data_IF_220303007703
#
_entry.id   IF_220303007703
#
_cell.length_a   1.000
_cell.length_b   1.000
_cell.length_c   1.000
_cell.angle_alpha   90.00
_cell.angle_beta   90.00
_cell.angle_gamma   90.00
#
_symmetry.space_group_name_H-M   'P 1'
#
loop_
_entity.id
_entity.type
_entity.pdbx_description
1 polymer ?
#
# COMPACT_ATOMS: atom_id res chain seq x y z
N UNK A 1 8.67 -20.10 -6.26
CA UNK A 1 8.03 -20.19 -4.95
C UNK A 1 6.57 -19.18 -5.27
N UNK A 2 5.83 -19.43 -4.24
CA UNK A 2 4.49 -18.40 -4.52
C UNK A 2 4.88 -17.36 -3.15
N UNK A 3 4.80 -16.33 -3.09
CA UNK A 3 4.73 -15.70 -1.44
C UNK A 3 3.83 -15.50 -1.45
N UNK A 4 3.51 -15.89 0.26
CA UNK A 4 2.67 -15.78 0.91
C UNK A 4 2.89 -14.68 2.11
N UNK A 5 1.94 -13.40 2.33
CA UNK A 5 1.95 -12.82 3.15
C UNK A 5 2.00 -13.23 5.10
N UNK A 6 1.99 -12.65 5.72
CA UNK A 6 2.09 -12.69 7.33
C UNK A 6 1.01 -11.80 7.39
N UNK A 7 -0.30 -12.14 6.80
CA UNK A 7 -1.28 -11.35 7.61
C UNK A 7 -1.95 -11.25 9.04
N UNK A 8 -1.66 -11.87 10.13
CA UNK A 8 -1.37 -11.94 11.37
C UNK A 8 -0.86 -11.35 11.80
N UNK A 9 0.33 -10.51 11.59
CA UNK A 9 0.80 -9.40 12.12
C UNK A 9 0.24 -7.85 11.56
N UNK A 10 -0.53 -8.17 10.91
CA UNK A 10 -1.43 -7.10 10.47
C UNK A 10 -2.51 -6.82 12.10
N UNK A 11 -2.78 -5.51 12.45
CA UNK A 11 -3.62 -5.45 13.48
C UNK A 11 -5.49 -5.60 12.72
N UNK A 12 -6.45 -5.88 13.72
CA UNK A 12 -7.76 -5.83 13.04
C UNK A 12 -7.87 -5.57 11.43
N UNK A 13 -8.19 -4.16 12.10
CA UNK A 13 -8.77 -3.27 11.24
C UNK A 13 -7.44 -3.13 9.65
N UNK A 14 -6.53 -3.33 9.92
CA UNK A 14 -5.24 -3.28 8.63
C UNK A 14 -5.56 -4.60 8.01
N UNK A 15 -5.90 -5.75 8.71
CA UNK A 15 -6.28 -6.44 7.82
C UNK A 15 -7.21 -6.89 7.62
N UNK A 16 -8.73 -6.34 7.78
CA UNK A 16 -9.80 -6.01 7.27
C UNK A 16 -9.89 -4.79 5.88
N UNK A 17 -8.59 -4.13 6.05
CA UNK A 17 -8.55 -2.96 4.77
C UNK A 17 -7.27 -3.65 3.45
N UNK A 18 -6.87 -5.04 3.68
CA UNK A 18 -5.93 -5.32 2.91
C UNK A 18 -6.73 -5.91 1.76
N UNK A 19 -7.72 -6.86 1.43
CA UNK A 19 -8.48 -6.87 0.52
C UNK A 19 -8.87 -5.99 -0.50
N UNK A 20 -9.15 -4.51 -0.10
CA UNK A 20 -9.54 -3.49 -0.79
C UNK A 20 -8.55 -2.96 -1.14
N UNK A 21 -7.11 -2.89 -0.66
CA UNK A 21 -6.23 -2.41 -1.56
C UNK A 21 -5.83 -3.03 -2.91
N UNK A 22 -6.37 -4.33 -3.23
CA UNK A 22 -6.08 -4.77 -4.44
C UNK A 22 -6.62 -4.41 -5.84
N UNK A 23 -6.85 -3.11 -5.67
CA UNK A 23 -7.09 -2.30 -6.81
C UNK A 23 -5.83 -1.19 -7.14
N UNK A 24 -5.21 -1.41 -6.66
CA UNK A 24 -4.22 -0.68 -6.60
C UNK A 24 -3.09 -1.14 -7.34
N UNK A 25 -3.04 -2.53 -7.22
CA UNK A 25 -1.93 -2.96 -8.11
C UNK A 25 -2.55 -3.22 -9.78
N UNK A 26 -3.56 -2.87 -9.90
CA UNK A 26 -4.40 -2.79 -11.52
C UNK A 26 -3.41 -1.60 -11.94
N UNK A 27 -3.47 -0.58 -10.93
CA UNK A 27 -2.78 1.22 -11.27
C UNK A 27 -1.26 0.77 -11.47
N UNK A 28 -0.44 -0.38 -10.83
CA UNK A 28 1.10 -0.34 -11.01
C UNK A 28 1.32 0.16 -9.84
N UNK A 29 0.70 0.25 -9.07
CA UNK A 29 1.22 0.69 -7.49
C UNK A 29 1.82 -0.84 -6.64
N UNK A 30 2.69 -0.78 -6.09
CA UNK A 30 3.55 -2.11 -5.35
C UNK A 30 4.00 -1.51 -4.29
N UNK A 31 3.28 -2.09 -3.01
CA UNK A 31 3.61 -2.44 -1.69
C UNK A 31 5.58 -2.20 -1.38
N UNK A 32 6.00 -1.62 -0.64
CA UNK A 32 7.28 -0.84 -0.59
C UNK A 32 7.58 -0.77 1.30
N UNK A 33 8.65 -0.72 1.72
CA UNK A 33 9.04 -0.08 2.89
C UNK A 33 8.82 -1.13 3.46
N UNK A 34 9.12 -0.99 5.15
CA UNK A 34 9.00 -1.82 6.17
C UNK A 34 7.59 -2.64 6.22
N UNK A 35 6.68 -2.44 5.55
CA UNK A 35 5.51 -2.86 5.92
C UNK A 35 6.18 -4.60 4.95
N UNK A 36 6.32 -4.16 3.48
CA UNK A 36 6.53 -5.16 2.86
C UNK A 36 7.81 -5.95 3.27
N UNK A 37 8.06 -5.84 3.64
CA UNK A 37 9.39 -6.80 4.81
C UNK A 37 8.66 -7.42 5.78
N UNK A 38 8.09 -6.70 6.30
CA UNK A 38 7.41 -7.45 7.28
C UNK A 38 6.03 -8.24 7.23
N UNK A 39 5.44 -8.10 6.67
CA UNK A 39 4.75 -9.52 5.52
C UNK A 39 5.44 -10.39 4.56
N UNK A 40 6.50 -10.62 4.41
CA UNK A 40 7.39 -11.56 3.99
C UNK A 40 8.09 -12.17 5.63
N UNK A 41 8.53 -11.85 6.39
CA UNK A 41 9.33 -12.45 7.64
C UNK A 41 8.44 -12.64 8.57
N UNK A 42 7.21 -11.80 9.06
CA UNK A 42 7.03 -11.80 10.12
C UNK A 42 7.20 -11.19 11.25
N UNK A 43 8.38 -10.04 11.37
CA UNK A 43 9.40 -9.89 12.61
C UNK A 43 8.42 -9.10 13.49
N UNK A 44 7.65 -7.87 12.95
CA UNK A 44 7.22 -7.29 13.75
C UNK A 44 5.00 -6.88 13.32
N UNK A 45 4.52 -6.45 14.09
CA UNK A 45 3.53 -5.34 13.66
C UNK A 45 3.88 -4.16 12.46
N UNK A 46 2.47 -4.45 11.55
CA UNK A 46 2.75 -3.26 10.85
C UNK A 46 1.42 -2.53 10.49
N UNK A 47 1.95 -0.81 10.90
CA UNK A 47 0.24 -0.13 10.80
C UNK A 47 0.26 0.51 9.52
N UNK A 48 0.86 0.64 8.48
CA UNK A 48 0.77 1.49 7.35
C UNK A 48 1.05 0.86 6.02
N UNK A 49 0.77 1.29 5.04
CA UNK A 49 0.71 0.63 4.00
C UNK A 49 1.53 1.83 2.60
N UNK A 50 3.25 1.56 2.05
CA UNK A 50 3.21 2.47 1.34
C UNK A 50 3.46 1.86 0.41
N UNK A 51 2.49 2.60 -0.60
CA UNK A 51 2.67 2.02 -2.26
C UNK A 51 3.61 3.10 -3.02
N UNK A 52 4.01 2.57 -3.88
CA UNK A 52 5.38 3.34 -4.75
C UNK A 52 4.85 2.68 -6.34
N UNK A 53 5.11 3.84 -7.50
CA UNK A 53 4.90 3.32 -8.80
C UNK A 53 6.22 4.00 -9.37
N UNK A 54 6.69 3.67 -10.14
CA UNK A 54 7.28 4.45 -11.37
C UNK A 54 6.59 5.12 -12.53
N UNK A 55 5.64 4.98 -12.60
CA UNK A 55 4.75 5.67 -13.47
C UNK A 55 4.02 7.15 -13.18
N UNK A 56 3.53 7.98 -13.25
CA UNK A 56 3.49 9.38 -12.97
C UNK A 56 1.78 8.99 -12.28
N UNK A 57 1.80 9.99 -10.89
CA UNK A 57 0.60 9.53 -9.97
C UNK A 57 -0.60 9.89 -10.43
N UNK A 58 -1.10 9.18 -10.96
CA UNK A 58 -2.70 9.36 -11.23
C UNK A 58 -3.44 9.42 -9.93
N UNK A 59 -3.44 10.66 -9.33
CA UNK A 59 -4.24 10.41 -7.83
C UNK A 59 -5.85 10.63 -8.13
N UNK A 60 -6.69 10.93 -9.32
CA UNK A 60 -8.10 10.75 -9.36
C UNK A 60 -8.10 9.27 -9.43
N UNK A 61 -7.66 8.68 -10.19
CA UNK A 61 -7.78 6.98 -10.85
C UNK A 61 -7.14 6.35 -9.32
N UNK A 62 -6.03 6.83 -8.39
CA UNK A 62 -5.99 6.15 -7.02
C UNK A 62 -7.30 6.53 -5.97
N UNK A 63 -8.24 7.35 -5.96
CA UNK A 63 -8.98 7.75 -4.95
C UNK A 63 -10.35 7.76 -5.42
N UNK A 64 -10.62 7.38 -6.80
CA UNK A 64 -11.70 6.59 -7.08
C UNK A 64 -11.36 5.08 -7.04
N UNK A 65 -10.11 4.50 -6.89
CA UNK A 65 -10.21 3.07 -6.75
C UNK A 65 -10.50 2.70 -5.44
N UNK A 66 -10.31 3.94 -4.68
CA UNK A 66 -10.44 3.24 -3.03
C UNK A 66 -11.83 3.66 -2.67
N UNK A 67 -12.26 2.76 -1.68
CA UNK A 67 -13.29 2.70 -1.29
C UNK A 67 -13.42 4.44 -0.14
N UNK A 68 -14.70 4.77 -0.48
CA UNK A 68 -14.87 6.05 0.33
C UNK A 68 -14.99 6.32 1.58
N UNK A 69 -15.21 5.22 2.42
CA UNK A 69 -14.60 5.16 4.10
C UNK A 69 -13.34 4.38 4.27
N UNK A 70 -12.40 4.92 3.13
CA UNK A 70 -11.24 4.30 3.51
C UNK A 70 -10.63 5.86 4.30
N UNK A 71 -10.59 5.29 5.54
CA UNK A 71 -10.42 6.08 6.86
C UNK A 71 -9.45 5.50 7.66
N UNK A 72 -8.06 6.54 7.91
CA UNK A 72 -7.94 7.83 7.34
C UNK A 72 -7.15 7.73 5.43
N UNK A 73 -7.59 8.93 5.44
CA UNK A 73 -7.15 9.57 3.81
C UNK A 73 -5.98 9.05 3.24
N UNK A 74 -6.20 8.65 2.18
CA UNK A 74 -4.60 8.09 1.45
C UNK A 74 -3.76 9.47 1.67
N UNK A 75 -2.65 9.60 1.89
CA UNK A 75 -1.28 10.71 1.21
C UNK A 75 -0.76 10.35 0.34
N UNK A 76 -0.97 11.30 -0.80
CA UNK A 76 -0.19 11.02 -2.14
C UNK A 76 0.90 12.04 -2.31
N UNK A 77 1.85 11.32 -2.70
CA UNK A 77 3.32 12.13 -2.63
C UNK A 77 3.61 11.86 -4.08
N UNK A 78 4.31 12.94 -4.66
CA UNK A 78 5.36 12.27 -5.81
C UNK A 78 6.71 12.36 -5.46
N UNK A 79 7.16 11.75 -5.74
CA UNK A 79 8.93 11.65 -6.30
C UNK A 79 9.68 13.07 -6.00
N UNK A 80 10.29 13.55 -5.01
CA UNK A 80 10.80 14.96 -5.03
C UNK A 80 11.66 14.61 -7.43
N UNK A 81 11.45 15.90 -7.24
CA UNK A 81 12.24 16.61 -8.22
C UNK A 81 13.94 16.49 -8.24
N UNK A 82 14.37 15.75 -9.07
CA UNK A 82 15.59 15.63 -8.75
C UNK A 82 16.30 16.72 -9.02
N UNK A 83 17.28 17.32 -8.41
CA UNK A 83 18.17 18.94 -9.01
C UNK A 83 18.22 18.52 -10.59
N UNK A 84 18.17 19.75 -11.54
CA UNK A 84 18.87 19.99 -12.80
C UNK A 84 20.15 19.51 -12.91
#
# INVERSE_FOLDING_TARGET
>A
MSFRPRLDILPPARRELWPQLKPLVKLGLVLYGGTAIALRIGHRHSVDFDFSTEKPLDKAAIMASLPCHAWPQPTLRNAPSLPA
#
